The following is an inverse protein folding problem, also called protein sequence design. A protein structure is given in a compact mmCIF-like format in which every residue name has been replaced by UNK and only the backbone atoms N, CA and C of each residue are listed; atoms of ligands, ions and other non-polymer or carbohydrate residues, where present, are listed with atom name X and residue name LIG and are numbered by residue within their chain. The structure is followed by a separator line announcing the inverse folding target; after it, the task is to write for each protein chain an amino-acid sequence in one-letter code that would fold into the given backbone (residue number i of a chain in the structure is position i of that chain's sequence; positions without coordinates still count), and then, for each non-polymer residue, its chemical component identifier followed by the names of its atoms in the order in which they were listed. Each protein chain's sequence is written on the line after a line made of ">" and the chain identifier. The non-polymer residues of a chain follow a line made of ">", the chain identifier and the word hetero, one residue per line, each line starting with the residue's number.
data_IF_898937890090
#
_entry.id   IF_898937890090
#
_cell.length_a   1.000
_cell.length_b   1.000
_cell.length_c   1.000
_cell.angle_alpha   90.00
_cell.angle_beta   90.00
_cell.angle_gamma   90.00
#
_symmetry.space_group_name_H-M   'P 1'
#
loop_
_entity.id
_entity.type
_entity.pdbx_description
1 polymer ?
#
# COMPACT_ATOMS: atom_id res chain seq x y z
N UNK A 1 -31.33 4.95 -5.73
CA UNK A 1 -31.37 3.57 -5.30
C UNK A 1 -30.28 2.61 -5.32
N UNK A 2 -28.69 2.64 -6.01
CA UNK A 2 -27.83 1.72 -5.57
C UNK A 2 -27.37 1.96 -4.55
N UNK A 3 -27.17 3.38 -4.23
CA UNK A 3 -26.63 3.72 -2.37
C UNK A 3 -27.48 3.60 -1.56
N UNK A 4 -28.91 3.46 -1.35
CA UNK A 4 -29.49 3.02 -0.62
C UNK A 4 -29.62 1.58 0.02
N UNK A 5 -29.65 0.61 -1.57
CA UNK A 5 -29.50 -0.98 -1.45
C UNK A 5 -28.17 -1.29 -0.42
N UNK A 6 -27.03 -0.35 -0.37
CA UNK A 6 -25.89 -0.84 0.42
C UNK A 6 -26.24 -0.26 1.71
N UNK A 7 -27.12 0.39 2.10
CA UNK A 7 -27.25 0.62 2.83
C UNK A 7 -28.17 -0.28 4.19
N UNK A 8 -28.81 -0.91 3.13
CA UNK A 8 -29.65 -1.14 3.59
C UNK A 8 -28.92 -2.99 4.16
N UNK A 9 -27.80 -3.47 2.87
CA UNK A 9 -27.30 -4.75 3.41
C UNK A 9 -26.51 -4.36 4.37
N UNK A 10 -26.19 -3.25 5.07
CA UNK A 10 -25.44 -3.15 5.98
C UNK A 10 -26.10 -2.98 7.38
N UNK A 11 -27.67 -3.38 7.32
CA UNK A 11 -28.86 -3.12 8.20
C UNK A 11 -29.10 -1.59 8.37
N UNK A 12 -29.29 -0.98 7.47
CA UNK A 12 -29.25 0.16 7.45
C UNK A 12 -29.10 1.81 8.10
N UNK A 13 -28.42 1.48 9.57
CA UNK A 13 -28.30 2.00 10.81
C UNK A 13 -27.18 2.77 10.65
N UNK A 14 -25.89 1.88 9.90
CA UNK A 14 -24.34 2.52 9.91
C UNK A 14 -24.22 3.82 9.76
N UNK A 15 -23.25 4.05 10.72
CA UNK A 15 -22.61 6.03 10.26
C UNK A 15 -21.74 6.22 9.83
N UNK A 16 -20.59 4.79 9.75
CA UNK A 16 -19.02 4.85 8.96
C UNK A 16 -18.61 3.44 9.23
N UNK A 17 -17.78 3.46 8.37
CA UNK A 17 -16.67 2.46 8.65
C UNK A 17 -15.42 2.84 9.05
N UNK A 18 -15.11 2.12 10.34
CA UNK A 18 -13.24 2.22 10.85
C UNK A 18 -12.41 1.09 10.17
N UNK A 19 -11.19 1.83 9.65
CA UNK A 19 -10.17 1.27 9.11
C UNK A 19 -8.97 1.25 9.50
N UNK A 20 -7.93 0.35 9.46
CA UNK A 20 -6.79 0.55 10.15
C UNK A 20 -5.91 -1.18 9.69
N UNK A 21 -4.74 -0.98 10.25
CA UNK A 21 -3.80 -1.98 10.12
C UNK A 21 -3.27 -1.71 8.71
N UNK A 22 -3.81 -2.06 7.44
CA UNK A 22 -3.57 -1.52 5.87
C UNK A 22 -4.24 -0.28 5.60
N UNK A 23 -3.64 -0.16 4.31
CA UNK A 23 -4.16 1.27 3.46
C UNK A 23 -5.43 1.60 2.67
N UNK A 24 -6.53 1.91 2.98
CA UNK A 24 -7.50 1.79 2.51
C UNK A 24 -7.47 2.25 0.67
N UNK A 25 -8.15 1.80 -0.20
CA UNK A 25 -7.78 1.92 -1.52
C UNK A 25 -8.42 3.73 -1.19
N UNK A 26 -8.06 4.38 -1.61
CA UNK A 26 -8.77 5.50 -1.84
C UNK A 26 -9.96 6.37 -2.87
N UNK A 27 -10.13 5.00 -3.70
CA UNK A 27 -11.02 4.95 -4.61
C UNK A 27 -12.37 4.61 -4.08
N UNK A 28 -12.48 3.22 -3.23
CA UNK A 28 -13.33 2.55 -2.56
C UNK A 28 -13.36 3.90 -1.25
N UNK A 29 -12.36 4.44 -0.74
CA UNK A 29 -13.23 5.19 0.44
C UNK A 29 -14.15 6.28 -0.17
N UNK A 30 -13.65 6.90 -1.21
CA UNK A 30 -14.49 8.40 -1.65
C UNK A 30 -15.88 7.46 -2.44
N UNK A 31 -16.04 6.26 -3.08
CA UNK A 31 -17.21 5.90 -3.36
C UNK A 31 -18.36 5.47 -2.43
N UNK A 32 -17.81 4.83 -1.01
CA UNK A 32 -18.69 4.55 0.43
C UNK A 32 -18.95 5.98 0.81
N UNK A 33 -17.59 6.70 0.98
CA UNK A 33 -18.17 8.43 1.46
C UNK A 33 -19.08 8.79 0.13
N UNK A 34 -19.59 9.09 -0.46
CA UNK A 34 -20.46 9.22 -1.56
C UNK A 34 -21.73 8.93 -1.20
N UNK A 35 -21.43 6.96 -1.47
CA UNK A 35 -22.75 6.52 -0.64
C UNK A 35 -23.94 7.04 0.60
N UNK A 36 -22.89 7.80 1.34
CA UNK A 36 -23.33 7.76 2.56
C UNK A 36 -22.57 7.22 3.63
N UNK A 37 -21.57 6.28 3.57
CA UNK A 37 -21.01 5.82 4.50
C UNK A 37 -19.40 5.92 4.63
N UNK A 38 -19.40 6.80 5.42
CA UNK A 38 -17.77 7.03 5.20
C UNK A 38 -16.91 6.44 5.88
N UNK A 39 -16.24 5.81 5.13
CA UNK A 39 -14.91 5.41 5.95
C UNK A 39 -13.58 5.97 6.49
N UNK A 40 -13.04 5.95 7.78
CA UNK A 40 -12.23 6.68 8.65
C UNK A 40 -11.01 5.65 8.62
N UNK A 41 -10.16 6.57 8.46
CA UNK A 41 -8.54 5.32 8.34
C UNK A 41 -8.17 6.25 10.18
N UNK A 42 -7.62 4.67 10.23
CA UNK A 42 -6.64 5.43 11.55
C UNK A 42 -5.56 4.22 11.08
N UNK A 43 -4.15 4.92 12.46
CA UNK A 43 -2.93 4.36 11.87
C UNK A 43 -2.12 4.20 13.69
N UNK A 44 -1.88 3.53 13.56
CA UNK A 44 -1.27 2.34 14.83
C UNK A 44 -0.28 1.13 14.87
N UNK A 45 0.30 0.65 15.68
CA UNK A 45 0.58 -0.37 16.17
C UNK A 45 0.29 -1.08 17.35
N UNK A 46 0.89 -2.52 17.89
CA UNK A 46 0.60 -3.39 18.64
C UNK A 46 1.19 -2.28 19.97
N UNK A 47 2.81 -1.46 19.64
CA UNK A 47 3.06 -1.07 20.18
C UNK A 47 2.75 0.24 21.05
N UNK A 48 1.63 0.82 20.52
CA UNK A 48 0.88 1.85 20.47
C UNK A 48 -0.36 1.29 20.90
N UNK A 49 -0.78 0.56 21.61
CA UNK A 49 -1.94 0.13 22.22
C UNK A 49 -3.57 1.04 21.42
N UNK A 50 -3.93 0.22 20.55
CA UNK A 50 -2.68 0.46 19.06
C UNK A 50 -2.68 1.89 18.03
N UNK A 51 -3.80 2.77 18.77
CA UNK A 51 -3.93 3.89 18.10
C UNK A 51 -2.89 5.07 18.29
N UNK A 52 -2.56 5.63 17.20
CA UNK A 52 -1.69 7.12 16.99
C UNK A 52 -2.33 8.06 16.55
N UNK A 53 -3.33 8.04 15.46
CA UNK A 53 -4.00 8.72 14.76
C UNK A 53 -5.03 8.31 14.28
N UNK A 54 -6.29 9.36 14.08
CA UNK A 54 -7.41 9.12 13.50
C UNK A 54 -8.19 9.81 12.81
N UNK A 55 -8.78 9.76 11.51
CA UNK A 55 -10.18 10.65 10.80
C UNK A 55 -11.17 10.76 11.56
N UNK A 56 -11.70 11.67 12.18
CA UNK A 56 -12.77 11.77 12.50
C UNK A 56 -13.81 12.07 12.52
N UNK A 57 -15.20 11.49 12.92
CA UNK A 57 -16.37 11.91 12.16
C UNK A 57 -16.99 13.35 11.94
N UNK A 58 -16.21 14.30 12.29
CA UNK A 58 -16.66 15.59 12.54
C UNK A 58 -15.91 16.22 11.68
N UNK A 59 -16.71 17.57 11.24
CA UNK A 59 -16.61 18.27 10.47
C UNK A 59 -15.05 18.57 10.33
N UNK A 60 -14.23 18.93 9.06
CA UNK A 60 -13.20 19.17 9.25
C UNK A 60 -12.10 18.30 9.92
N UNK A 61 -12.78 17.22 10.86
CA UNK A 61 -11.81 16.09 11.27
C UNK A 61 -11.02 15.05 10.02
N UNK A 62 -11.28 14.68 9.03
CA UNK A 62 -10.71 13.75 8.28
C UNK A 62 -10.42 14.46 6.81
N UNK A 63 -9.18 13.77 5.96
CA UNK A 63 -8.93 13.97 5.23
C UNK A 63 -8.76 12.29 4.30
N UNK A 64 -9.29 12.41 3.15
CA UNK A 64 -9.41 10.66 2.57
C UNK A 64 -7.75 10.73 1.89
N UNK A 65 -6.92 9.57 2.01
CA UNK A 65 -6.10 9.44 1.82
C UNK A 65 -5.05 9.61 2.77
N UNK A 66 -5.12 10.33 4.00
CA UNK A 66 -4.20 10.56 5.29
C UNK A 66 -4.66 9.32 6.20
N UNK A 67 -4.41 8.87 7.63
CA UNK A 67 -4.65 8.33 8.54
C UNK A 67 -5.19 9.01 9.78
N UNK A 68 -5.17 10.43 9.39
CA UNK A 68 -5.89 11.75 10.62
C UNK A 68 -4.71 12.18 11.76
N UNK A 69 -5.57 12.62 12.42
CA UNK A 69 -4.82 13.91 13.28
C UNK A 69 -4.50 12.59 14.35
N UNK A 70 -3.50 13.42 15.42
CA UNK A 70 -3.06 12.52 16.54
C UNK A 70 -4.23 12.39 17.43
N UNK A 71 -4.30 11.16 17.92
CA UNK A 71 -5.63 11.21 19.23
C UNK A 71 -5.56 11.95 20.47
N UNK A 72 -6.05 12.09 21.45
CA UNK A 72 -5.57 12.76 22.46
C UNK A 72 -4.23 12.64 23.48
N UNK A 73 -3.46 13.50 24.24
CA UNK A 73 -2.06 13.39 24.54
C UNK A 73 -1.16 12.53 23.90
N UNK A 74 -1.18 11.89 22.74
CA UNK A 74 -0.71 11.43 21.39
C UNK A 74 0.56 12.94 20.89
N UNK A 75 1.48 12.90 20.72
CA UNK A 75 2.70 13.74 20.15
C UNK A 75 3.29 13.02 18.90
N UNK A 76 3.26 13.24 17.93
CA UNK A 76 3.64 12.81 16.94
C UNK A 76 4.96 14.01 15.72
N UNK A 77 5.80 13.63 15.22
CA UNK A 77 6.92 14.34 14.57
C UNK A 77 7.60 13.41 13.50
N UNK A 78 7.79 14.05 12.54
CA UNK A 78 8.76 13.60 11.16
C UNK A 78 10.13 13.52 11.81
N UNK A 79 10.91 12.68 11.92
CA UNK A 79 12.65 12.68 11.94
C UNK A 79 12.75 12.98 10.57
N UNK A 80 14.18 13.19 10.34
CA UNK A 80 15.47 14.55 9.03
C UNK A 80 14.99 12.89 8.34
N UNK A 81 14.91 11.96 8.36
CA UNK A 81 15.12 10.45 7.52
C UNK A 81 13.37 10.21 7.10
N UNK A 82 12.44 11.00 7.45
CA UNK A 82 11.34 10.94 7.14
C UNK A 82 10.56 9.93 8.09
N UNK A 83 11.10 9.11 9.66
CA UNK A 83 10.61 8.27 10.16
C UNK A 83 9.69 9.30 11.24
N UNK A 84 8.65 8.64 10.89
CA UNK A 84 7.22 9.06 12.17
C UNK A 84 7.81 8.69 13.80
N UNK A 85 7.50 9.68 14.47
CA UNK A 85 7.88 9.15 15.75
C UNK A 85 6.58 9.49 16.82
N UNK A 86 6.48 8.87 17.58
CA UNK A 86 5.39 9.41 18.71
C UNK A 86 5.74 8.79 19.68
N UNK A 87 4.95 9.66 20.66
CA UNK A 87 4.95 9.93 22.24
C UNK A 87 3.86 9.88 22.84
N UNK A 88 3.36 8.92 23.69
CA UNK A 88 2.23 9.07 24.59
C UNK A 88 2.27 8.12 25.19
N UNK A 89 0.91 8.37 26.02
CA UNK A 89 0.41 7.67 27.43
C UNK A 89 0.16 5.65 26.68
N UNK A 90 -0.10 5.66 25.08
CA UNK A 90 0.20 4.56 24.44
C UNK A 90 0.88 3.72 24.12
N UNK A 91 2.29 4.51 24.38
CA UNK A 91 3.32 4.01 24.32
C UNK A 91 3.57 2.53 25.15
N UNK A 92 4.06 1.27 24.29
CA UNK A 92 4.36 0.02 25.16
C UNK A 92 5.75 0.34 26.20
N UNK A 93 6.05 -0.17 27.31
CA UNK A 93 7.26 -0.04 27.99
C UNK A 93 8.61 -1.04 27.37
N UNK A 94 7.88 -1.82 26.69
CA UNK A 94 9.30 -2.18 25.99
C UNK A 94 8.66 -3.66 25.42
N UNK A 95 9.52 -4.51 24.78
CA UNK A 95 9.18 -6.04 24.29
C UNK A 95 9.69 -6.54 25.27
N UNK A 96 8.81 -7.50 25.70
CA UNK A 96 9.30 -8.80 27.00
C UNK A 96 10.24 -8.99 27.12
N UNK A 97 10.89 -9.81 27.81
CA UNK A 97 12.52 -10.10 27.96
C UNK A 97 13.74 -9.61 26.70
N UNK A 98 13.30 -8.09 25.93
CA UNK A 98 13.56 -8.08 25.05
C UNK A 98 14.33 -6.71 25.21
N UNK A 99 15.55 -6.03 26.13
CA UNK A 99 15.80 -4.92 26.53
C UNK A 99 16.41 -4.32 25.28
N UNK A 100 17.63 -5.01 24.75
CA UNK A 100 18.26 -4.73 23.77
C UNK A 100 17.25 -4.32 22.47
N UNK A 101 16.17 -4.47 22.07
CA UNK A 101 15.33 -4.46 21.05
C UNK A 101 14.20 -3.17 21.39
N UNK A 102 14.64 -3.15 22.69
CA UNK A 102 13.74 -1.89 23.10
C UNK A 102 14.49 -0.40 23.06
N UNK A 103 15.47 -0.79 23.35
CA UNK A 103 16.58 0.64 23.33
C UNK A 103 16.39 0.66 22.13
N UNK A 104 16.38 0.19 20.77
CA UNK A 104 16.03 0.26 19.48
C UNK A 104 15.26 1.02 18.97
N UNK A 105 14.38 1.10 19.50
CA UNK A 105 12.83 1.55 19.05
C UNK A 105 11.94 2.88 20.05
N UNK A 106 12.77 2.67 21.14
CA UNK A 106 12.12 3.87 22.26
C UNK A 106 13.78 4.48 23.38
N UNK A 107 13.52 5.50 22.88
CA UNK A 107 13.94 6.55 23.61
C UNK A 107 14.19 6.77 24.73
N UNK A 108 15.06 7.54 25.64
CA UNK A 108 14.91 7.43 26.76
C UNK A 108 13.95 8.73 27.32
N UNK A 109 13.97 9.56 26.72
CA UNK A 109 12.78 10.85 26.68
C UNK A 109 11.41 10.18 26.06
N UNK A 110 11.68 8.73 25.58
CA UNK A 110 10.10 8.29 25.61
C UNK A 110 9.29 8.61 23.86
N UNK A 111 10.18 8.67 23.07
CA UNK A 111 9.77 8.75 21.64
C UNK A 111 9.93 6.97 21.18
N UNK A 112 9.12 7.36 20.53
CA UNK A 112 9.16 5.14 19.83
C UNK A 112 9.11 5.61 18.23
N UNK A 113 10.08 5.19 17.58
CA UNK A 113 10.43 4.99 16.19
C UNK A 113 9.58 3.73 15.68
N UNK A 114 8.57 4.06 14.70
CA UNK A 114 7.41 3.48 14.33
C UNK A 114 7.92 2.70 13.29
N UNK A 115 9.27 2.61 12.48
CA UNK A 115 9.79 2.30 11.63
C UNK A 115 8.95 2.42 9.80
N UNK A 116 7.58 3.64 9.88
CA UNK A 116 7.12 3.56 8.87
C UNK A 116 7.54 5.36 8.85
N UNK A 117 7.40 5.92 7.54
CA UNK A 117 7.60 6.93 7.00
C UNK A 117 6.33 7.84 6.63
N UNK A 118 6.21 8.94 6.74
CA UNK A 118 5.14 9.65 6.87
C UNK A 118 5.41 11.18 6.71
N UNK A 119 4.30 12.06 6.06
CA UNK A 119 4.61 13.39 6.03
C UNK A 119 3.22 14.24 6.83
N UNK A 120 3.38 15.23 7.12
CA UNK A 120 2.07 16.09 7.38
C UNK A 120 1.67 16.75 6.15
N UNK A 121 0.26 16.23 6.00
CA UNK A 121 -0.98 17.94 4.92
C UNK A 121 -1.50 18.03 5.73
N UNK A 122 -2.08 19.10 5.19
CA UNK A 122 -3.14 20.04 5.58
C UNK A 122 -4.46 20.05 4.93
N UNK A 123 -5.11 20.53 5.51
CA UNK A 123 -6.65 20.52 4.98
C UNK A 123 -7.04 21.76 4.46
N UNK A 124 -8.44 22.26 3.76
CA UNK A 124 -8.44 23.67 3.92
C UNK A 124 -9.10 24.12 5.09
N UNK A 125 -9.49 23.15 6.44
CA UNK A 125 -9.57 24.08 7.68
C UNK A 125 -8.04 24.19 8.55
N UNK A 126 -6.91 24.12 7.56
CA UNK A 126 -5.41 24.42 8.66
C UNK A 126 -5.35 23.38 9.50
N UNK A 127 -6.50 22.25 9.46
CA UNK A 127 -6.05 20.75 10.72
C UNK A 127 -5.01 19.73 9.70
N UNK A 128 -4.10 19.53 10.11
CA UNK A 128 -2.66 18.91 9.86
C UNK A 128 -3.28 17.08 10.34
N UNK A 129 -3.11 16.39 9.34
CA UNK A 129 -3.36 15.19 8.70
C UNK A 129 -2.04 14.35 8.49
N UNK A 130 -1.64 13.09 9.27
CA UNK A 130 -0.73 12.13 9.16
C UNK A 130 -0.82 11.81 8.13
N UNK A 131 0.11 11.38 6.89
CA UNK A 131 0.04 10.78 5.97
C UNK A 131 1.27 9.80 5.87
N UNK A 132 0.92 8.61 6.06
CA UNK A 132 1.89 7.08 5.88
C UNK A 132 2.54 7.40 4.50
N UNK A 133 3.81 7.16 4.18
CA UNK A 133 3.90 7.03 2.39
C UNK A 133 4.46 5.42 2.55
N UNK A 134 5.31 5.13 3.77
CA UNK A 134 5.91 4.06 3.42
C UNK A 134 6.37 3.30 4.74
N UNK A 135 7.20 2.15 4.50
CA UNK A 135 7.95 1.26 5.55
C UNK A 135 9.58 1.61 5.84
N UNK A 136 10.26 2.29 6.83
CA UNK A 136 11.61 2.31 6.45
C UNK A 136 12.11 1.66 5.55
N UNK A 137 11.68 0.19 6.57
CA UNK A 137 12.24 -1.04 6.30
C UNK A 137 11.94 -1.57 4.52
N UNK A 138 11.23 -1.34 3.87
CA UNK A 138 10.60 -1.33 2.42
C UNK A 138 11.09 -0.18 1.65
N UNK A 139 11.84 0.64 1.54
CA UNK A 139 12.02 1.34 0.83
C UNK A 139 13.05 0.92 0.22
N UNK A 140 13.05 0.87 -1.33
CA UNK A 140 13.93 0.65 -2.11
C UNK A 140 15.08 1.97 -2.05
N UNK A 141 16.52 1.21 -2.26
CA UNK A 141 17.45 2.52 -2.55
C UNK A 141 17.71 1.75 -3.94
N UNK A 142 17.74 2.54 -5.00
CA UNK A 142 18.01 2.29 -6.41
C UNK A 142 19.55 2.53 -6.52
N UNK A 143 20.09 2.10 -7.68
CA UNK A 143 21.98 2.20 -7.04
C UNK A 143 22.06 3.35 -7.88
N UNK A 144 21.61 4.39 -7.92
CA UNK A 144 21.47 6.11 -8.34
C UNK A 144 21.47 6.51 -6.83
N UNK A 145 21.43 5.91 -5.36
CA UNK A 145 20.93 6.24 -4.14
C UNK A 145 19.84 6.90 -3.67
N UNK A 146 18.61 7.31 -4.97
CA UNK A 146 17.41 7.52 -4.53
C UNK A 146 16.18 6.77 -4.33
N UNK A 147 15.83 6.68 -3.57
CA UNK A 147 14.90 6.28 -2.21
C UNK A 147 13.54 6.11 -2.45
N UNK A 148 13.19 5.10 -3.08
CA UNK A 148 11.24 4.65 -4.23
C UNK A 148 10.67 4.02 -2.80
N UNK A 149 9.32 4.51 -2.23
CA UNK A 149 8.30 4.16 -1.81
C UNK A 149 7.18 2.92 -3.07
N UNK A 150 7.51 1.69 -2.36
CA UNK A 150 6.91 1.15 -2.91
C UNK A 150 4.93 1.10 -2.76
N UNK A 151 5.14 0.92 -1.64
CA UNK A 151 3.65 1.25 -1.44
C UNK A 151 2.25 1.74 -1.98
N UNK A 152 2.92 3.29 -2.08
CA UNK A 152 1.91 3.99 -2.98
C UNK A 152 2.04 3.90 -4.54
N UNK A 153 2.80 3.45 -4.73
CA UNK A 153 2.55 2.67 -6.34
C UNK A 153 1.80 1.47 -6.49
N UNK A 154 2.14 0.44 -5.79
CA UNK A 154 1.60 -0.96 -5.71
C UNK A 154 -0.04 -0.39 -5.60
N UNK A 155 -0.22 0.63 -4.41
CA UNK A 155 -1.76 0.38 -4.13
C UNK A 155 -2.49 1.44 -5.49
N UNK A 156 -1.62 2.22 -6.12
CA UNK A 156 -2.21 2.98 -7.55
C UNK A 156 -2.39 2.09 -8.22
N UNK A 157 -1.84 0.87 -8.95
CA UNK A 157 -1.62 -0.15 -10.01
C UNK A 157 -2.99 -1.09 -9.25
N UNK A 158 -3.11 -1.26 -8.26
CA UNK A 158 -4.38 -2.43 -7.75
C UNK A 158 -5.58 -1.40 -7.87
N UNK A 159 -5.69 0.03 -8.44
CA UNK A 159 -6.89 0.46 -8.64
C UNK A 159 -7.43 0.09 -10.04
N UNK A 160 -6.72 -0.43 -10.94
CA UNK A 160 -6.91 -1.15 -12.04
C UNK A 160 -7.47 -2.57 -12.32
N UNK A 161 -8.47 -2.79 -12.59
CA UNK A 161 -9.66 -4.12 -12.45
C UNK A 161 -8.46 -5.43 -13.18
N UNK A 162 -7.53 -5.33 -13.90
CA UNK A 162 -6.87 -6.12 -14.92
C UNK A 162 -5.68 -6.89 -13.51
N UNK A 163 -5.19 -5.68 -12.73
CA UNK A 163 -4.55 -6.08 -11.60
C UNK A 163 -4.23 -6.61 -10.80
N UNK A 164 -4.41 -8.09 -10.18
CA UNK A 164 -4.75 -8.69 -8.94
C UNK A 164 -3.89 -8.29 -7.65
N UNK A 165 -2.82 -8.44 -8.49
CA UNK A 165 -1.46 -8.35 -7.09
C UNK A 165 -0.14 -7.71 -8.05
N UNK A 166 0.45 -6.91 -7.01
CA UNK A 166 1.51 -6.45 -7.68
C UNK A 166 2.98 -5.63 -6.69
N UNK A 167 4.08 -6.17 -6.76
CA UNK A 167 5.21 -5.87 -6.02
C UNK A 167 5.85 -5.16 -7.05
N UNK A 168 6.26 -3.69 -6.63
CA UNK A 168 7.47 -2.96 -7.28
C UNK A 168 8.71 -3.88 -6.69
N UNK A 169 9.81 -3.69 -7.48
CA UNK A 169 11.19 -4.38 -7.42
C UNK A 169 12.51 -3.40 -7.99
N UNK A 170 13.27 -3.01 -7.40
CA UNK A 170 14.51 -1.94 -7.81
C UNK A 170 15.30 -2.26 -6.53
N UNK A 171 15.76 -2.44 -5.81
CA UNK A 171 17.04 -2.31 -4.73
C UNK A 171 18.37 -2.92 -5.22
N UNK A 172 18.90 -1.87 -5.36
CA UNK A 172 20.18 -1.49 -5.98
C UNK A 172 20.19 -1.58 -7.50
N UNK A 173 18.87 -1.55 -8.06
CA UNK A 173 18.94 -1.24 -9.45
C UNK A 173 18.90 -0.21 -10.18
N UNK A 174 19.11 -0.07 -11.36
CA UNK A 174 19.02 1.54 -12.38
C UNK A 174 17.83 2.26 -12.27
N UNK A 175 16.45 1.33 -11.80
CA UNK A 175 14.97 2.16 -12.35
C UNK A 175 14.10 0.87 -11.41
N UNK A 176 13.74 1.36 -11.27
CA UNK A 176 12.10 0.16 -10.45
C UNK A 176 11.02 -0.52 -11.57
N UNK A 177 10.73 -1.17 -11.27
CA UNK A 177 9.74 -2.60 -12.27
C UNK A 177 8.92 -2.88 -11.31
N UNK A 178 8.15 -4.06 -11.97
CA UNK A 178 7.17 -4.39 -11.19
C UNK A 178 7.10 -5.78 -11.41
N UNK A 179 6.76 -6.87 -10.45
CA UNK A 179 6.27 -8.52 -10.51
C UNK A 179 4.15 -8.23 -10.83
N UNK A 180 3.79 -8.23 -11.73
CA UNK A 180 2.18 -8.28 -11.62
C UNK A 180 1.96 -9.59 -11.90
N UNK A 181 0.47 -10.04 -10.98
CA UNK A 181 0.18 -11.01 -11.19
C UNK A 181 -1.61 -10.50 -12.23
N UNK A 182 -1.83 -10.86 -13.25
CA UNK A 182 -2.90 -10.69 -13.38
C UNK A 182 -4.17 -10.90 -12.81
N UNK A 183 -5.19 -9.97 -13.02
CA UNK A 183 -6.69 -10.62 -12.64
C UNK A 183 -7.37 -11.66 -13.84
N UNK A 184 -6.94 -12.31 -13.40
CA UNK A 184 -7.21 -14.01 -14.28
C UNK A 184 -8.29 -13.84 -15.18
N UNK A 185 -9.55 -13.73 -14.46
CA UNK A 185 -10.42 -13.90 -14.90
C UNK A 185 -11.55 -12.79 -16.15
N UNK A 186 -11.02 -11.37 -14.85
CA UNK A 186 -10.91 -10.15 -16.29
C UNK A 186 -10.06 -10.15 -17.39
N UNK A 187 -8.59 -10.41 -17.04
CA UNK A 187 -7.84 -10.99 -18.39
C UNK A 187 -8.17 -12.26 -19.58
N UNK A 188 -8.65 -12.93 -18.87
CA UNK A 188 -9.28 -14.15 -19.75
C UNK A 188 -10.88 -13.40 -20.28
N UNK A 189 -11.62 -13.19 -20.01
CA UNK A 189 -12.65 -12.49 -20.48
C UNK A 189 -12.40 -11.14 -21.59
N UNK A 190 -11.52 -10.77 -21.53
CA UNK A 190 -10.74 -9.28 -22.23
C UNK A 190 -10.09 -9.93 -23.36
N UNK A 191 -9.26 -11.41 -23.19
CA UNK A 191 -8.96 -12.18 -24.24
C UNK A 191 -9.81 -12.41 -25.00
N UNK A 192 -10.48 -13.29 -24.71
CA UNK A 192 -11.99 -14.05 -25.65
C UNK A 192 -12.22 -12.25 -26.36
N UNK A 193 -12.51 -11.50 -25.86
CA UNK A 193 -13.07 -10.35 -26.57
C UNK A 193 -12.57 -10.01 -27.53
N UNK A 194 -11.27 -9.91 -27.21
CA UNK A 194 -10.01 -8.97 -28.44
C UNK A 194 -9.82 -10.53 -29.08
N UNK A 195 -9.97 -11.81 -29.30
CA UNK A 195 -9.40 -12.26 -30.47
C UNK A 195 -8.08 -13.42 -29.91
N UNK A 196 -7.84 -13.04 -28.63
CA UNK A 196 -6.23 -13.92 -27.85
C UNK A 196 -6.68 -15.58 -27.98
N UNK A 197 -5.62 -15.98 -28.67
CA UNK A 197 -5.46 -17.34 -28.77
C UNK A 197 -4.92 -17.74 -27.72
N UNK A 198 -5.04 -18.55 -26.81
CA UNK A 198 -3.71 -19.49 -26.03
C UNK A 198 -3.69 -20.34 -25.30
N UNK A 199 -3.34 -21.41 -25.18
CA UNK A 199 -3.15 -22.82 -24.62
C UNK A 199 -3.03 -22.64 -22.86
N UNK A 200 -2.55 -21.85 -21.90
CA UNK A 200 -2.54 -21.98 -20.55
C UNK A 200 -2.24 -20.44 -20.55
N UNK A 201 -2.20 -20.31 -19.18
CA UNK A 201 -1.82 -18.92 -18.52
C UNK A 201 -0.18 -18.42 -18.97
N UNK A 202 0.59 -19.26 -19.05
CA UNK A 202 2.31 -19.12 -19.43
C UNK A 202 1.74 -18.37 -21.12
N UNK A 203 1.45 -18.91 -21.83
CA UNK A 203 1.49 -18.87 -22.71
C UNK A 203 0.24 -17.41 -22.95
N UNK A 204 -0.96 -16.96 -22.13
CA UNK A 204 -1.60 -16.07 -22.46
C UNK A 204 -0.37 -14.63 -21.94
N UNK A 205 0.06 -14.82 -20.58
CA UNK A 205 0.70 -13.78 -20.19
C UNK A 205 2.30 -13.04 -20.94
N UNK A 206 2.42 -13.90 -21.61
CA UNK A 206 3.42 -13.76 -22.33
C UNK A 206 2.75 -13.35 -24.52
N UNK A 207 1.67 -13.05 -24.53
CA UNK A 207 0.95 -12.75 -25.27
C UNK A 207 1.57 -11.35 -26.03
N UNK A 208 1.72 -11.27 -27.14
CA UNK A 208 1.83 -9.83 -27.27
C UNK A 208 0.90 -8.83 -26.75
N UNK A 209 -0.29 -9.08 -27.63
CA UNK A 209 -1.53 -8.09 -27.29
C UNK A 209 -1.81 -8.14 -25.84
N UNK A 210 -1.48 -9.04 -25.09
CA UNK A 210 -1.88 -9.15 -23.69
C UNK A 210 -0.89 -8.01 -22.75
N UNK A 211 0.34 -7.98 -23.41
CA UNK A 211 1.77 -7.18 -22.86
C UNK A 211 1.62 -6.12 -23.18
N UNK A 212 0.92 -5.87 -24.17
CA UNK A 212 0.70 -4.28 -25.04
C UNK A 212 0.04 -3.99 -23.74
N UNK A 213 -1.42 -4.80 -23.65
CA UNK A 213 -2.71 -4.48 -22.80
C UNK A 213 -2.03 -3.86 -21.37
N UNK A 214 -1.58 -4.20 -20.90
CA UNK A 214 -0.15 -3.84 -19.51
C UNK A 214 0.56 -2.96 -19.44
N UNK A 215 1.36 -2.62 -20.70
CA UNK A 215 1.74 -1.58 -20.95
C UNK A 215 0.83 -0.52 -21.18
N UNK A 216 -0.08 -0.65 -21.46
CA UNK A 216 -1.09 0.44 -21.86
C UNK A 216 -1.49 0.88 -20.03
N UNK A 217 -1.50 -0.03 -19.44
CA UNK A 217 -2.06 0.40 -18.13
C UNK A 217 -0.70 0.98 -17.58
N UNK A 218 0.15 0.62 -17.39
CA UNK A 218 1.55 1.46 -16.96
C UNK A 218 1.85 2.62 -17.11
N UNK A 219 1.58 3.10 -18.59
CA UNK A 219 1.70 4.27 -19.18
C UNK A 219 0.67 5.55 -18.88
N UNK A 220 -0.64 4.83 -18.71
CA UNK A 220 -1.98 5.33 -17.86
C UNK A 220 -1.00 6.11 -16.02
N UNK A 221 -0.85 5.27 -15.54
CA UNK A 221 -0.74 4.99 -14.36
C UNK A 221 0.09 5.80 -13.99
N UNK A 222 1.63 5.53 -14.65
CA UNK A 222 2.64 6.25 -14.24
C UNK A 222 2.85 8.44 -13.74
N UNK A 223 2.02 8.65 -15.05
CA UNK A 223 2.31 9.91 -14.90
C UNK A 223 1.94 10.60 -13.32
N UNK A 224 1.51 9.91 -12.18
CA UNK A 224 0.87 10.06 -11.25
C UNK A 224 2.36 9.92 -10.28
N UNK A 225 3.79 9.59 -10.76
CA UNK A 225 4.45 9.66 -9.85
C UNK A 225 5.88 10.10 -10.42
N UNK A 226 6.79 10.55 -9.22
CA UNK A 226 7.97 11.28 -10.49
C UNK A 226 8.82 10.05 -10.95
N UNK A 227 9.26 10.67 -11.69
CA UNK A 227 10.52 10.37 -12.82
C UNK A 227 11.18 8.98 -12.47
N UNK A 228 11.77 8.87 -10.74
CA UNK A 228 11.93 8.02 -10.53
C UNK A 228 11.52 6.62 -9.78
N UNK A 229 9.83 6.70 -9.44
CA UNK A 229 9.30 6.43 -8.94
C UNK A 229 8.64 5.39 -9.95
N UNK A 230 8.51 5.79 -11.57
CA UNK A 230 7.69 5.45 -12.49
C UNK A 230 8.52 3.52 -12.87
N UNK A 231 7.31 3.20 -12.60
CA UNK A 231 7.74 1.22 -13.17
C UNK A 231 7.60 1.28 -14.89
N UNK A 232 9.60 1.23 -14.62
CA UNK A 232 10.33 1.18 -16.35
C UNK A 232 10.04 0.00 -17.43
N UNK A 233 9.97 -1.33 -16.56
CA UNK A 233 9.78 -2.59 -17.04
C UNK A 233 8.92 -3.05 -15.89
N UNK A 234 8.21 -4.27 -16.43
CA UNK A 234 6.88 -5.21 -15.87
C UNK A 234 7.51 -7.12 -15.77
N UNK A 235 6.92 -7.69 -15.47
CA UNK A 235 6.65 -9.19 -15.63
C UNK A 235 5.60 -9.78 -14.89
N UNK A 236 5.01 -10.24 -16.02
CA UNK A 236 3.54 -10.49 -15.66
C UNK A 236 3.61 -11.95 -15.53
N UNK A 237 3.07 -12.78 -14.23
CA UNK A 237 3.30 -14.10 -13.59
C UNK A 237 2.09 -14.67 -13.85
N UNK A 238 2.29 -15.88 -13.49
CA UNK A 238 1.15 -17.22 -13.98
C UNK A 238 0.36 -17.44 -12.64
N UNK A 239 0.94 -17.25 -11.63
CA UNK A 239 0.26 -17.67 -10.82
C UNK A 239 0.18 -16.88 -9.58
N UNK A 240 -1.35 -16.92 -8.87
CA UNK A 240 -1.44 -15.87 -7.74
C UNK A 240 -0.32 -16.29 -6.33
N UNK A 241 -0.32 -15.42 -5.70
CA UNK A 241 0.07 -14.95 -4.53
C UNK A 241 -0.48 -15.58 -3.20
N UNK A 242 -0.53 -16.19 -2.61
CA UNK A 242 -1.69 -16.84 -1.17
C UNK A 242 -0.81 -17.32 -0.25
N UNK A 243 -1.78 -17.23 1.05
CA UNK A 243 -1.23 -17.73 2.25
C UNK A 243 -0.11 -18.91 2.44
N UNK A 244 -1.16 -19.71 1.81
CA UNK A 244 -0.65 -21.37 1.65
C UNK A 244 0.96 -21.63 0.34
N UNK A 245 1.07 -20.48 -0.35
CA UNK A 245 2.23 -20.55 -1.34
C UNK A 245 3.05 -20.06 -0.61
N UNK A 246 3.23 -19.08 0.29
CA UNK A 246 4.04 -18.64 1.33
C UNK A 246 4.59 -17.19 0.42
N UNK A 247 3.73 -16.50 -0.38
CA UNK A 247 4.17 -15.02 -0.51
C UNK A 247 3.17 -14.05 0.29
N UNK A 248 2.25 -14.58 0.58
CA UNK A 248 1.39 -13.56 1.61
C UNK A 248 1.21 -13.94 3.00
N UNK A 249 0.96 -12.43 3.85
CA UNK A 249 1.12 -13.12 5.17
C UNK A 249 -0.69 -13.72 5.37
N UNK A 250 -1.31 -15.07 6.52
CA UNK A 250 -2.47 -14.68 6.84
C UNK A 250 -3.35 -13.23 6.61
N UNK A 251 -2.77 -12.19 6.65
CA UNK A 251 -3.67 -11.22 6.66
C UNK A 251 -3.43 -10.44 5.54
N UNK A 252 -2.74 -11.59 4.46
CA UNK A 252 -3.07 -11.12 2.89
C UNK A 252 -2.11 -9.52 2.59
N UNK A 253 -1.03 -9.80 3.36
CA UNK A 253 0.20 -8.89 3.10
C UNK A 253 1.57 -9.60 2.91
N UNK A 254 1.83 -8.82 1.53
CA UNK A 254 3.10 -9.15 0.62
C UNK A 254 4.28 -9.51 1.60
N UNK A 255 5.20 -10.64 1.44
CA UNK A 255 6.42 -11.07 2.10
C UNK A 255 7.33 -10.93 1.03
N UNK A 256 7.51 -9.52 0.93
CA UNK A 256 9.08 -8.61 -0.13
C UNK A 256 9.87 -10.06 -0.22
N UNK A 257 10.67 -10.65 0.87
CA UNK A 257 12.08 -11.13 1.10
C UNK A 257 11.19 -12.18 0.43
N UNK A 258 10.33 -13.19 0.54
CA UNK A 258 9.75 -14.74 -0.42
C UNK A 258 9.41 -14.66 -1.58
N UNK A 259 9.30 -13.37 -2.28
CA UNK A 259 8.86 -13.19 -3.71
C UNK A 259 9.74 -12.55 -4.07
N UNK A 260 11.30 -11.77 -3.59
CA UNK A 260 12.13 -11.76 -3.77
C UNK A 260 13.33 -13.43 -4.41
N UNK A 261 13.37 -13.64 -3.47
CA UNK A 261 13.54 -15.34 -3.34
C UNK A 261 13.04 -16.21 -4.39
N UNK A 262 12.11 -16.59 -4.55
CA UNK A 262 10.89 -17.05 -5.36
C UNK A 262 11.32 -16.52 -6.82
N UNK A 263 11.22 -15.44 -6.83
CA UNK A 263 11.09 -15.34 -8.45
C UNK A 263 12.43 -14.35 -8.85
N UNK A 264 13.52 -14.62 -8.52
CA UNK A 264 15.17 -13.92 -8.75
C UNK A 264 15.18 -13.99 -9.98
N UNK A 265 15.00 -14.90 -11.00
CA UNK A 265 15.09 -15.11 -12.22
C UNK A 265 14.48 -13.81 -13.34
N UNK A 266 12.89 -14.12 -12.75
CA UNK A 266 12.20 -13.29 -13.35
C UNK A 266 12.68 -12.07 -13.17
N UNK A 267 13.01 -11.37 -12.07
CA UNK A 267 13.15 -10.16 -11.61
C UNK A 267 14.94 -9.81 -12.30
N UNK A 268 15.88 -10.72 -12.50
CA UNK A 268 17.36 -10.48 -13.11
C UNK A 268 17.11 -10.11 -14.26
N UNK A 269 15.73 -11.05 -14.78
CA UNK A 269 15.74 -10.80 -16.57
C UNK A 269 15.19 -9.95 -16.81
N UNK A 270 14.35 -9.48 -16.41
CA UNK A 270 14.01 -7.52 -16.07
C UNK A 270 14.48 -7.06 -16.50
N UNK A 271 15.93 -6.83 -15.71
CA UNK A 271 17.19 -6.16 -15.80
C UNK A 271 18.14 -6.12 -16.91
N UNK A 272 18.36 -7.22 -17.54
CA UNK A 272 19.51 -7.97 -18.17
C UNK A 272 18.66 -7.86 -19.65
N UNK A 273 18.20 -6.82 -20.09
CA UNK A 273 17.72 -6.59 -21.44
C UNK A 273 17.47 -5.34 -21.00
#
# INVERSE_FOLDING_TARGET
>A
LIFSKWREGLGGRIMGIVTGSAACPLKMARVFSAAGIPIREGYGLTETSPVLTFNRFVEGGAMLGTVGMPIKDVEIKIATDGEILAKGPNIMMGYYKEPEKTREVLTEDGWFSTGDVGTFVTNYAGNKFLKITDRKKELLKTSGGKYVAPAPIESKFRESFFVEQIMVVGESKKFVSALIVPAFPVLEQWAQENEVSYTDRGNLVNNPKVVAKFQSIVDELNPNFSHIEQIKKFKLLTSEWTPESGELTPTMKIKRKVINDKYAKEIEAIYND
#
